data_IF_765313397038
#
_entry.id   IF_765313397038
#
_cell.length_a   1.000
_cell.length_b   1.000
_cell.length_c   1.000
_cell.angle_alpha   90.00
_cell.angle_beta   90.00
_cell.angle_gamma   90.00
#
_symmetry.space_group_name_H-M   'P 1'
#
loop_
_entity.id
_entity.type
_entity.pdbx_description
1 polymer ?
#
# COMPACT_ATOMS: atom_id res chain seq x y z
N UNK A 1 101.89 -58.71 -23.23
CA UNK A 1 100.33 -58.34 -23.83
C UNK A 1 99.42 -59.33 -22.90
N UNK A 2 99.10 -58.67 -21.59
CA UNK A 2 98.14 -59.32 -21.10
C UNK A 2 96.80 -58.92 -22.19
N UNK A 3 96.01 -59.87 -22.56
CA UNK A 3 94.95 -60.20 -23.23
C UNK A 3 93.87 -60.08 -21.64
N UNK A 4 93.39 -58.66 -22.24
CA UNK A 4 92.04 -58.77 -21.25
C UNK A 4 90.94 -59.56 -22.22
N UNK A 5 90.42 -60.64 -20.72
CA UNK A 5 89.73 -61.36 -21.73
C UNK A 5 88.15 -61.03 -21.54
N UNK A 6 87.07 -60.88 -22.76
CA UNK A 6 86.29 -60.19 -22.73
C UNK A 6 84.84 -60.60 -21.76
N UNK A 7 85.46 -61.82 -20.98
CA UNK A 7 84.48 -61.62 -19.67
C UNK A 7 84.43 -60.71 -18.62
N UNK A 8 85.99 -60.12 -18.57
CA UNK A 8 86.30 -59.24 -17.45
C UNK A 8 85.74 -58.07 -18.16
N UNK A 9 85.77 -57.37 -18.90
CA UNK A 9 85.25 -56.01 -19.73
C UNK A 9 83.49 -56.21 -19.64
N UNK A 10 82.79 -57.63 -19.98
CA UNK A 10 81.85 -57.86 -19.33
C UNK A 10 81.17 -57.44 -18.51
N UNK A 11 81.64 -58.08 -16.83
CA UNK A 11 81.55 -58.45 -15.57
C UNK A 11 81.98 -56.29 -15.00
N UNK A 12 82.86 -55.69 -15.82
CA UNK A 12 82.64 -54.52 -15.58
C UNK A 12 81.70 -53.51 -15.62
N UNK A 13 81.69 -53.95 -17.32
CA UNK A 13 80.36 -53.05 -17.81
C UNK A 13 78.85 -52.92 -17.40
N UNK A 14 78.65 -54.21 -17.34
CA UNK A 14 77.37 -55.18 -16.39
C UNK A 14 77.17 -55.07 -15.22
N UNK A 15 78.36 -54.84 -14.34
CA UNK A 15 78.53 -54.21 -13.14
C UNK A 15 78.27 -52.83 -12.81
N UNK A 16 78.35 -52.10 -13.77
CA UNK A 16 78.49 -50.78 -13.54
C UNK A 16 76.91 -50.09 -14.38
N UNK A 17 76.65 -50.99 -15.49
CA UNK A 17 75.25 -51.12 -15.66
C UNK A 17 73.86 -51.24 -14.86
N UNK A 18 74.33 -52.35 -14.11
CA UNK A 18 73.25 -52.75 -12.96
C UNK A 18 72.95 -51.44 -11.87
N UNK A 19 74.41 -50.94 -11.72
CA UNK A 19 74.31 -49.98 -10.37
C UNK A 19 73.39 -48.63 -10.91
N UNK A 20 73.63 -48.47 -12.29
CA UNK A 20 73.21 -47.68 -12.95
C UNK A 20 71.37 -47.63 -12.99
N UNK A 21 70.83 -48.64 -13.76
CA UNK A 21 69.67 -49.06 -13.63
C UNK A 21 68.78 -48.88 -12.24
N UNK A 22 69.62 -49.90 -10.80
CA UNK A 22 69.37 -49.16 -9.54
C UNK A 22 68.96 -48.27 -9.24
N UNK A 23 70.44 -47.15 -9.43
CA UNK A 23 70.50 -45.83 -9.10
C UNK A 23 68.91 -44.49 -9.93
N UNK A 24 68.90 -45.14 -11.55
CA UNK A 24 67.67 -44.42 -11.96
C UNK A 24 66.67 -45.13 -11.44
N UNK A 25 66.18 -46.38 -11.15
CA UNK A 25 64.82 -46.71 -10.74
C UNK A 25 65.05 -46.13 -9.44
N UNK A 26 65.65 -45.45 -8.52
CA UNK A 26 65.56 -45.28 -6.89
C UNK A 26 65.40 -43.39 -7.41
N UNK A 27 66.34 -42.60 -8.35
CA UNK A 27 65.62 -41.62 -8.98
C UNK A 27 64.40 -41.40 -9.10
N UNK A 28 63.83 -41.95 -10.24
CA UNK A 28 62.56 -42.33 -10.85
C UNK A 28 61.74 -42.39 -9.47
N UNK A 29 61.56 -43.47 -8.67
CA UNK A 29 60.86 -43.88 -7.54
C UNK A 29 60.55 -42.47 -6.38
N UNK A 30 61.77 -41.86 -6.18
CA UNK A 30 61.82 -40.69 -5.21
C UNK A 30 61.14 -39.23 -5.99
N UNK A 31 61.16 -39.56 -7.47
CA UNK A 31 60.71 -38.11 -8.07
C UNK A 31 59.24 -38.35 -7.95
N UNK A 32 58.81 -39.90 -8.93
CA UNK A 32 57.32 -39.63 -8.43
C UNK A 32 56.53 -39.54 -6.94
N UNK A 33 57.08 -40.01 -5.96
CA UNK A 33 56.55 -39.82 -4.77
C UNK A 33 56.31 -38.12 -4.22
N UNK A 34 57.40 -37.53 -4.58
CA UNK A 34 57.46 -36.49 -4.45
C UNK A 34 56.46 -35.46 -5.10
N UNK A 35 56.57 -35.96 -6.41
CA UNK A 35 55.37 -35.58 -7.76
C UNK A 35 53.84 -36.03 -6.92
N UNK A 36 53.76 -37.31 -6.42
CA UNK A 36 52.40 -38.01 -5.83
C UNK A 36 52.24 -36.62 -4.54
N UNK A 37 52.59 -36.52 -3.71
CA UNK A 37 52.42 -35.84 -2.59
C UNK A 37 52.40 -34.51 -2.55
N UNK A 38 53.16 -33.90 -3.75
CA UNK A 38 53.09 -32.13 -4.42
C UNK A 38 51.42 -32.30 -5.09
N UNK A 39 50.89 -33.33 -5.95
CA UNK A 39 49.51 -33.24 -6.56
C UNK A 39 48.71 -33.35 -5.62
N UNK A 40 48.41 -34.20 -4.44
CA UNK A 40 47.78 -34.37 -3.28
C UNK A 40 47.60 -32.95 -2.69
N UNK A 41 48.49 -32.41 -2.05
CA UNK A 41 48.78 -31.03 -1.69
C UNK A 41 48.00 -30.03 -2.18
N UNK A 42 48.34 -30.11 -3.88
CA UNK A 42 47.65 -28.95 -4.68
C UNK A 42 46.28 -29.38 -4.61
N UNK A 43 45.82 -30.60 -4.70
CA UNK A 43 44.29 -30.86 -4.88
C UNK A 43 43.65 -30.87 -3.43
N UNK A 44 44.22 -31.15 -2.54
CA UNK A 44 44.09 -30.40 -0.96
C UNK A 44 43.79 -29.13 -0.86
N UNK A 45 44.50 -28.25 -1.06
CA UNK A 45 44.70 -27.31 -0.87
C UNK A 45 43.36 -26.72 -1.83
N UNK A 46 43.53 -26.95 -3.05
CA UNK A 46 42.38 -26.30 -4.03
C UNK A 46 41.45 -26.58 -3.52
N UNK A 47 40.71 -27.96 -3.19
CA UNK A 47 39.40 -28.25 -2.59
C UNK A 47 38.88 -27.42 -1.15
N UNK A 48 39.84 -27.06 -0.32
CA UNK A 48 39.81 -26.50 0.28
C UNK A 48 39.53 -25.08 0.20
N UNK A 49 40.33 -24.34 -0.19
CA UNK A 49 39.74 -22.93 -0.96
C UNK A 49 38.25 -23.09 -1.58
N UNK A 50 38.04 -24.29 -2.50
CA UNK A 50 36.84 -23.87 -3.21
C UNK A 50 35.87 -24.60 -2.20
N UNK A 51 36.16 -25.06 -1.09
CA UNK A 51 35.12 -25.41 0.29
C UNK A 51 34.95 -23.80 0.91
N UNK A 52 35.78 -23.20 1.05
CA UNK A 52 35.77 -22.23 1.55
C UNK A 52 34.42 -21.24 0.88
N UNK A 53 35.25 -20.80 -0.23
CA UNK A 53 34.56 -19.96 -1.65
C UNK A 53 33.18 -20.16 -1.44
N UNK A 54 32.82 -21.41 -1.85
CA UNK A 54 31.28 -21.70 -1.82
C UNK A 54 30.33 -21.94 -0.37
N UNK A 55 31.29 -21.66 1.20
CA UNK A 55 30.94 -21.44 2.12
C UNK A 55 30.55 -20.02 2.15
N UNK A 56 31.39 -19.34 1.60
CA UNK A 56 31.34 -17.68 2.06
C UNK A 56 30.08 -17.20 0.60
N UNK A 57 30.27 -17.36 -0.17
CA UNK A 57 28.63 -18.00 -1.06
C UNK A 57 27.82 -18.16 -0.31
N UNK A 58 27.36 -19.06 -0.14
CA UNK A 58 26.44 -19.47 0.72
C UNK A 58 25.69 -18.58 1.21
N UNK A 59 26.91 -18.09 2.75
CA UNK A 59 26.34 -16.83 3.71
C UNK A 59 26.30 -16.04 3.13
N UNK A 60 26.73 -15.29 1.97
CA UNK A 60 26.08 -13.92 1.64
C UNK A 60 24.99 -13.82 1.03
N UNK A 61 24.76 -15.50 -0.10
CA UNK A 61 23.41 -15.55 -0.31
C UNK A 61 22.00 -15.71 0.63
N UNK A 62 22.18 -16.32 1.87
CA UNK A 62 21.18 -16.40 2.77
C UNK A 62 21.07 -15.17 3.52
N UNK A 63 22.44 -14.21 3.49
CA UNK A 63 22.09 -13.01 4.01
C UNK A 63 21.59 -11.47 2.85
N UNK A 64 21.66 -12.28 1.81
CA UNK A 64 20.87 -11.40 1.16
C UNK A 64 19.18 -11.60 0.63
N UNK A 65 18.82 -12.95 0.77
CA UNK A 65 17.84 -13.46 1.13
C UNK A 65 16.74 -13.00 2.30
N UNK A 66 17.38 -12.86 3.00
CA UNK A 66 17.09 -12.38 4.42
C UNK A 66 16.35 -11.12 4.61
N UNK A 67 17.84 -10.29 3.98
CA UNK A 67 17.54 -8.99 4.08
C UNK A 67 16.65 -8.16 2.73
N UNK A 68 16.15 -9.18 1.61
CA UNK A 68 15.29 -8.35 0.89
C UNK A 68 13.79 -9.08 1.59
N UNK A 69 13.64 -10.36 2.49
CA UNK A 69 12.43 -11.00 2.94
C UNK A 69 11.90 -9.77 3.55
N UNK A 70 13.35 -9.56 4.84
CA UNK A 70 12.91 -7.94 5.80
C UNK A 70 12.10 -6.97 5.15
N UNK A 71 13.02 -6.67 4.30
CA UNK A 71 12.46 -5.11 3.22
C UNK A 71 11.17 -5.33 2.70
N UNK A 72 11.12 -6.69 1.90
CA UNK A 72 9.89 -6.45 1.68
C UNK A 72 8.18 -6.91 2.74
N UNK A 73 8.32 -7.28 3.49
CA UNK A 73 7.29 -7.73 4.74
C UNK A 73 7.59 -6.20 5.56
N UNK A 74 8.21 -5.31 5.47
CA UNK A 74 8.43 -3.73 6.10
C UNK A 74 7.39 -3.27 4.67
N UNK A 75 7.99 -3.40 3.60
CA UNK A 75 7.29 -2.27 2.53
C UNK A 75 5.76 -2.76 2.48
N UNK A 76 5.42 -4.02 2.67
CA UNK A 76 3.73 -4.81 2.99
C UNK A 76 3.59 -4.03 3.83
N UNK A 77 3.93 -4.24 5.03
CA UNK A 77 3.68 -3.68 6.41
C UNK A 77 3.12 -2.37 6.45
N UNK A 78 4.11 -1.36 5.65
CA UNK A 78 3.78 0.45 5.34
C UNK A 78 2.55 0.35 5.07
N UNK A 79 2.68 -0.79 3.36
CA UNK A 79 1.53 -0.47 2.40
C UNK A 79 -0.13 -0.59 3.36
N UNK A 80 -0.11 -1.95 4.03
CA UNK A 80 -1.31 -2.06 4.90
C UNK A 80 -1.21 -1.20 6.02
N UNK A 81 -0.62 -0.61 6.65
CA UNK A 81 -1.09 0.76 7.75
C UNK A 81 -1.28 2.12 6.65
N UNK A 82 -0.81 2.58 5.57
CA UNK A 82 -1.37 3.30 4.61
C UNK A 82 -2.82 3.70 4.33
N UNK A 83 -2.83 2.07 3.53
CA UNK A 83 -4.13 1.63 3.36
C UNK A 83 -5.34 1.93 4.63
N UNK A 84 -4.84 1.17 5.60
CA UNK A 84 -5.72 1.54 7.04
C UNK A 84 -6.07 2.57 7.00
N UNK A 85 -4.99 3.66 7.53
CA UNK A 85 -5.43 4.98 7.77
C UNK A 85 -6.22 5.54 6.69
N UNK A 86 -5.96 5.22 5.19
CA UNK A 86 -6.55 5.85 4.10
C UNK A 86 -7.85 5.15 4.59
N UNK A 87 -8.47 4.11 4.29
CA UNK A 87 -9.63 3.61 5.04
C UNK A 87 -10.32 4.15 6.02
N UNK A 88 -9.65 4.75 6.87
CA UNK A 88 -10.48 4.99 8.14
C UNK A 88 -10.57 5.92 8.59
N UNK A 89 -9.65 6.80 7.33
CA UNK A 89 -9.79 8.51 7.01
C UNK A 89 -11.55 8.97 6.49
N UNK A 90 -11.35 7.60 5.08
CA UNK A 90 -12.57 7.49 4.66
C UNK A 90 -14.08 7.34 5.26
N UNK A 91 -13.71 6.63 5.74
CA UNK A 91 -15.35 5.82 6.62
C UNK A 91 -15.67 7.29 7.35
N UNK A 92 -14.45 7.84 8.18
CA UNK A 92 -14.95 9.23 9.08
C UNK A 92 -15.48 10.68 8.12
N UNK A 93 -14.79 10.55 6.83
CA UNK A 93 -15.35 11.32 6.21
C UNK A 93 -16.74 11.18 5.81
N UNK A 94 -16.98 9.85 5.38
CA UNK A 94 -18.41 9.62 4.61
C UNK A 94 -19.50 9.30 5.81
N UNK A 95 -18.41 9.15 7.34
CA UNK A 95 -19.72 9.12 8.55
C UNK A 95 -20.03 10.76 9.23
N UNK A 96 -18.83 11.62 8.85
CA UNK A 96 -19.51 12.85 9.20
C UNK A 96 -20.19 14.02 8.26
N UNK A 97 -20.09 13.45 6.61
CA UNK A 97 -21.17 13.56 5.86
C UNK A 97 -22.46 13.31 6.20
N UNK A 98 -22.68 11.82 6.04
CA UNK A 98 -24.08 11.17 6.68
C UNK A 98 -24.78 12.00 7.49
N UNK A 99 -23.90 11.84 8.94
CA UNK A 99 -24.13 12.78 9.97
C UNK A 99 -25.19 14.05 9.98
N UNK A 100 -24.37 15.01 8.79
CA UNK A 100 -24.50 16.60 8.42
C UNK A 100 -26.01 16.51 7.43
N UNK A 101 -25.60 15.14 6.59
CA UNK A 101 -27.32 15.05 5.81
C UNK A 101 -28.35 14.79 6.98
N UNK A 102 -28.43 14.14 7.43
CA UNK A 102 -29.60 14.42 8.58
C UNK A 102 -29.89 15.32 8.96
N UNK A 103 -28.81 16.52 9.58
CA UNK A 103 -29.22 17.17 10.32
C UNK A 103 -29.88 18.45 9.38
N UNK A 104 -29.23 18.44 8.07
CA UNK A 104 -30.18 19.36 6.91
C UNK A 104 -31.63 19.01 7.07
N UNK A 105 -31.64 17.71 6.92
CA UNK A 105 -33.13 17.20 6.61
C UNK A 105 -33.66 17.15 8.00
N UNK A 106 -33.29 17.28 9.11
CA UNK A 106 -34.19 17.64 10.39
C UNK A 106 -34.54 19.15 10.41
N UNK A 107 -33.61 19.99 10.02
CA UNK A 107 -33.79 21.46 10.16
C UNK A 107 -34.81 21.68 8.27
N UNK A 108 -35.11 21.11 7.32
CA UNK A 108 -35.72 21.30 6.63
C UNK A 108 -36.83 20.90 6.86
N UNK A 109 -37.37 19.69 7.76
CA UNK A 109 -38.72 19.82 8.50
C UNK A 109 -38.97 20.02 9.43
N UNK A 110 -38.00 20.88 10.00
CA UNK A 110 -38.26 22.32 11.48
C UNK A 110 -38.86 23.30 10.43
N UNK A 111 -38.40 23.97 9.10
CA UNK A 111 -39.01 24.99 8.36
C UNK A 111 -40.54 24.50 8.24
N UNK A 112 -40.71 23.41 7.91
CA UNK A 112 -42.42 23.31 7.57
C UNK A 112 -43.23 22.40 8.48
N UNK A 113 -43.39 22.56 9.57
CA UNK A 113 -43.76 21.31 10.45
C UNK A 113 -44.67 22.81 11.84
N UNK A 114 -44.21 23.74 11.44
CA UNK A 114 -44.81 24.77 12.75
C UNK A 114 -44.37 26.07 12.51
N UNK A 115 -45.58 26.52 11.40
CA UNK A 115 -45.65 27.89 10.87
C UNK A 115 -47.43 27.85 11.42
N UNK A 116 -47.49 28.78 12.30
CA UNK A 116 -48.54 29.56 12.37
C UNK A 116 -48.15 30.96 12.07
N UNK A 117 -49.08 31.68 10.91
CA UNK A 117 -48.57 32.33 10.06
C UNK A 117 -48.40 33.74 10.85
N UNK A 118 -48.08 34.44 12.25
CA UNK A 118 -47.82 35.34 12.74
C UNK A 118 -46.45 35.59 13.18
N UNK A 119 -45.71 34.52 13.49
CA UNK A 119 -43.89 34.65 13.78
C UNK A 119 -42.73 34.22 12.67
N UNK A 120 -42.56 35.32 12.19
CA UNK A 120 -41.87 35.79 11.14
C UNK A 120 -40.16 35.96 11.71
N UNK A 121 -40.25 36.05 13.13
CA UNK A 121 -38.70 36.00 13.99
C UNK A 121 -38.09 34.99 14.05
N UNK A 122 -39.12 34.01 14.41
CA UNK A 122 -38.79 32.24 14.36
C UNK A 122 -38.45 31.71 13.54
N UNK A 123 -39.76 32.10 12.50
CA UNK A 123 -38.75 31.64 11.03
C UNK A 123 -37.47 32.09 10.18
N UNK A 124 -37.13 33.67 10.77
CA UNK A 124 -35.75 33.62 10.03
C UNK A 124 -34.21 33.02 10.87
N UNK A 125 -35.09 32.67 12.30
CA UNK A 125 -34.08 32.22 12.97
C UNK A 125 -33.56 30.81 12.16
N UNK A 126 -34.79 30.09 12.27
CA UNK A 126 -34.57 28.42 11.59
C UNK A 126 -34.28 28.45 10.15
N UNK A 127 -34.53 29.33 9.37
CA UNK A 127 -34.21 29.42 8.02
C UNK A 127 -32.57 30.22 8.33
N UNK A 128 -32.31 30.76 9.07
CA UNK A 128 -30.64 31.23 9.59
C UNK A 128 -29.99 30.10 9.39
N UNK A 129 -30.60 29.35 10.27
CA UNK A 129 -29.62 27.91 11.01
C UNK A 129 -29.81 27.05 10.14
N UNK A 130 -30.45 26.71 8.75
CA UNK A 130 -30.72 25.44 8.17
C UNK A 130 -29.52 26.22 7.05
N UNK A 131 -29.40 27.72 6.64
CA UNK A 131 -28.58 28.31 5.76
C UNK A 131 -26.84 28.08 6.53
N UNK A 132 -27.25 27.97 7.45
CA UNK A 132 -25.65 27.84 8.46
C UNK A 132 -24.77 26.16 8.31
N UNK A 133 -25.39 25.94 8.60
CA UNK A 133 -25.60 24.28 8.57
C UNK A 133 -25.34 23.82 6.95
N UNK A 134 -25.89 24.45 5.73
CA UNK A 134 -25.82 24.00 4.61
C UNK A 134 -24.27 24.48 4.23
N UNK A 135 -24.37 25.56 4.37
CA UNK A 135 -22.89 25.92 4.18
C UNK A 135 -21.97 25.24 4.50
N UNK A 136 -21.89 24.85 6.26
CA UNK A 136 -21.00 23.50 6.96
C UNK A 136 -20.81 22.54 6.37
N UNK A 137 -21.97 22.06 5.62
CA UNK A 137 -22.43 20.59 4.88
C UNK A 137 -20.82 20.86 3.91
N UNK A 138 -21.49 22.31 2.92
CA UNK A 138 -20.80 22.07 1.54
C UNK A 138 -19.21 22.55 1.39
N UNK A 139 -18.79 22.80 2.90
CA UNK A 139 -17.62 22.89 3.42
C UNK A 139 -16.66 21.77 3.72
N UNK A 140 -17.01 21.03 4.32
CA UNK A 140 -16.81 19.69 4.67
C UNK A 140 -16.64 18.54 3.22
N UNK A 141 -17.35 19.22 2.28
CA UNK A 141 -17.93 18.41 1.00
C UNK A 141 -16.60 18.70 0.38
N UNK A 142 -16.04 20.04 0.51
CA UNK A 142 -14.78 20.75 -0.24
C UNK A 142 -13.88 20.37 -0.69
N UNK A 143 -13.64 19.97 1.35
CA UNK A 143 -12.15 20.40 1.94
C UNK A 143 -12.14 18.42 1.65
N UNK A 144 -13.11 17.81 2.25
CA UNK A 144 -12.67 16.15 2.02
C UNK A 144 -12.70 15.77 0.40
N UNK A 145 -13.56 16.28 -0.54
CA UNK A 145 -13.56 15.77 -1.62
C UNK A 145 -12.86 14.24 -2.52
N UNK A 146 -11.87 14.76 -2.24
CA UNK A 146 -10.38 13.29 -2.32
C UNK A 146 -11.13 11.54 -1.87
N UNK A 147 -11.54 12.09 -0.74
CA UNK A 147 -11.94 10.87 0.23
C UNK A 147 -12.94 10.29 -0.31
N UNK A 148 -14.69 11.14 -1.20
CA UNK A 148 -15.09 10.61 -1.25
C UNK A 148 -15.33 9.67 -3.12
N UNK A 149 -16.58 9.01 -3.04
CA UNK A 149 -16.38 8.70 -4.55
C UNK A 149 -16.98 9.60 -5.77
N UNK A 150 -16.56 10.11 -6.79
CA UNK A 150 -17.47 10.81 -7.86
C UNK A 150 -18.84 10.63 -7.96
N UNK A 151 -19.48 9.77 -7.67
CA UNK A 151 -20.70 9.82 -7.78
C UNK A 151 -21.41 10.41 -6.92
N UNK A 152 -20.72 10.43 -5.47
CA UNK A 152 -21.05 10.88 -4.42
C UNK A 152 -21.29 12.38 -4.10
N UNK A 153 -20.14 13.40 -4.80
CA UNK A 153 -19.89 14.59 -5.52
C UNK A 153 -20.54 14.82 -6.32
N UNK A 154 -20.73 13.91 -7.62
CA UNK A 154 -21.91 14.88 -8.39
C UNK A 154 -23.33 14.45 -8.41
N UNK A 155 -23.87 13.31 -7.13
CA UNK A 155 -25.37 13.48 -6.68
C UNK A 155 -25.48 15.36 -5.74
N UNK A 156 -24.42 15.53 -4.94
CA UNK A 156 -24.15 16.21 -3.69
C UNK A 156 -24.17 17.73 -4.54
N UNK A 157 -23.48 17.43 -5.64
CA UNK A 157 -23.26 18.96 -7.23
C UNK A 157 -25.20 19.27 -7.04
N UNK A 158 -25.74 18.71 -7.51
CA UNK A 158 -27.00 18.53 -7.93
C UNK A 158 -28.17 19.23 -6.91
N UNK A 159 -27.74 18.65 -5.46
CA UNK A 159 -28.22 19.18 -4.28
C UNK A 159 -28.13 20.17 -3.87
N UNK A 160 -26.45 20.57 -4.17
CA UNK A 160 -26.07 21.89 -3.62
C UNK A 160 -26.89 23.00 -4.45
N UNK A 161 -27.17 22.88 -5.60
CA UNK A 161 -27.77 23.82 -6.43
C UNK A 161 -29.14 24.10 -6.38
N UNK A 162 -29.83 23.27 -5.83
CA UNK A 162 -31.09 23.06 -4.86
C UNK A 162 -31.27 23.71 -3.80
N UNK A 163 -29.87 23.26 -3.21
CA UNK A 163 -29.95 23.60 -1.46
C UNK A 163 -29.80 25.58 -1.59
N UNK A 164 -28.58 25.95 -2.37
CA UNK A 164 -28.32 26.98 -2.36
C UNK A 164 -29.85 28.46 -3.12
N UNK A 165 -30.81 27.63 -4.33
CA UNK A 165 -31.56 28.51 -4.65
C UNK A 165 -32.50 28.19 -3.31
N UNK A 166 -33.06 27.33 -2.87
CA UNK A 166 -33.37 27.70 -1.18
C UNK A 166 -32.98 28.12 -0.47
N UNK A 167 -32.00 28.09 0.20
CA UNK A 167 -31.29 29.12 0.97
C UNK A 167 -31.43 30.69 0.19
N UNK A 168 -31.15 30.99 -0.63
CA UNK A 168 -31.19 32.47 -1.22
C UNK A 168 -32.95 33.17 -1.73
N UNK A 169 -33.74 32.11 -1.83
CA UNK A 169 -34.83 32.11 -1.52
C UNK A 169 -35.44 32.33 0.09
N UNK A 170 -35.20 31.93 0.90
CA UNK A 170 -35.16 31.49 2.64
C UNK A 170 -34.83 32.73 2.94
N UNK A 171 -33.20 33.29 2.38
CA UNK A 171 -32.87 34.88 2.92
C UNK A 171 -33.60 36.00 2.29
N UNK A 172 -33.93 36.21 0.90
CA UNK A 172 -34.91 36.95 0.38
C UNK A 172 -36.30 37.15 0.86
N UNK A 173 -36.78 35.87 1.05
CA UNK A 173 -38.78 36.40 1.76
C UNK A 173 -38.58 35.79 3.04
N UNK A 174 -37.85 35.58 4.14
CA UNK A 174 -37.66 35.55 4.98
C UNK A 174 -37.83 36.95 5.63
N UNK A 175 -37.02 38.16 5.34
CA UNK A 175 -37.06 39.43 5.35
C UNK A 175 -37.93 40.08 4.88
N UNK A 176 -39.48 39.52 3.74
CA UNK A 176 -40.56 40.15 3.46
C UNK A 176 -41.56 40.00 4.58
N UNK A 177 -42.19 41.46 4.87
CA UNK A 177 -43.62 40.97 5.30
C UNK A 177 -44.77 39.92 4.59
N UNK A 178 -44.07 39.16 4.02
CA UNK A 178 -45.27 37.72 3.72
C UNK A 178 -44.53 36.50 3.67
N UNK A 179 -44.71 36.00 4.93
CA UNK A 179 -44.69 34.74 5.70
C UNK A 179 -44.74 33.67 4.54
N UNK A 180 -46.31 33.53 4.58
CA UNK A 180 -47.49 32.78 3.26
C UNK A 180 -46.48 32.60 1.69
N UNK A 181 -46.16 33.74 1.05
CA UNK A 181 -44.92 33.46 -0.33
C UNK A 181 -44.00 32.85 -0.12
N UNK A 182 -43.66 33.12 1.03
CA UNK A 182 -41.96 32.19 1.68
C UNK A 182 -42.60 30.63 2.04
N UNK A 183 -43.79 30.22 2.67
CA UNK A 183 -43.81 28.91 2.77
C UNK A 183 -44.47 28.13 1.85
N UNK A 184 -45.22 28.72 0.68
CA UNK A 184 -45.60 28.12 -0.48
C UNK A 184 -44.08 28.04 -1.33
N UNK A 185 -43.41 29.29 -1.68
CA UNK A 185 -42.17 29.11 -2.46
C UNK A 185 -41.51 27.48 -2.04
N UNK A 186 -41.15 27.34 -0.37
CA UNK A 186 -40.48 26.34 0.40
C UNK A 186 -41.59 25.08 0.04
N UNK A 187 -42.31 25.05 0.35
CA UNK A 187 -43.72 23.74 -0.23
C UNK A 187 -43.27 23.26 -1.39
N UNK A 188 -43.19 23.88 -2.49
CA UNK A 188 -43.25 23.74 -3.83
C UNK A 188 -41.72 23.02 -4.33
N UNK A 189 -40.80 23.46 -3.23
CA UNK A 189 -39.03 22.93 -3.48
C UNK A 189 -39.03 22.00 -2.55
N UNK A 190 -39.41 21.63 -1.45
CA UNK A 190 -39.79 20.72 -0.49
C UNK A 190 -39.33 19.48 -0.67
N UNK A 191 -40.27 18.83 -2.14
CA UNK A 191 -40.34 17.76 -2.62
C UNK A 191 -39.39 17.34 -3.25
N UNK A 192 -39.07 18.15 -4.02
CA UNK A 192 -37.55 17.71 -4.75
C UNK A 192 -36.53 17.84 -3.67
N UNK A 193 -36.46 18.99 -2.58
CA UNK A 193 -35.43 18.47 -1.21
C UNK A 193 -35.17 16.88 -1.05
N UNK A 194 -36.35 16.91 -0.54
CA UNK A 194 -37.03 15.56 0.22
C UNK A 194 -36.33 14.34 -0.23
N UNK A 195 -36.65 14.07 -2.46
CA UNK A 195 -36.36 13.42 -2.83
C UNK A 195 -34.75 13.09 -2.57
N UNK A 196 -34.49 14.34 -3.50
CA UNK A 196 -32.73 13.96 -3.82
C UNK A 196 -31.96 14.10 -2.27
N UNK A 197 -32.30 14.64 -1.33
CA UNK A 197 -31.90 14.10 0.26
C UNK A 197 -31.85 12.90 0.74
N UNK A 198 -33.19 12.28 0.42
CA UNK A 198 -33.43 10.51 0.81
C UNK A 198 -32.31 9.72 -0.48
N UNK A 199 -31.97 10.02 -1.28
CA UNK A 199 -31.49 9.55 -2.39
C UNK A 199 -29.90 9.48 -2.12
N UNK A 200 -29.64 10.77 -1.68
CA UNK A 200 -28.30 11.10 -1.35
C UNK A 200 -27.76 10.56 -0.48
N UNK A 201 -28.64 10.10 0.69
CA UNK A 201 -28.83 9.40 2.23
C UNK A 201 -28.73 8.08 2.17
N UNK A 202 -29.55 7.84 1.13
CA UNK A 202 -29.23 6.34 0.61
C UNK A 202 -28.01 5.89 -0.06
N UNK A 203 -27.51 6.26 -0.96
CA UNK A 203 -25.94 6.44 -1.60
C UNK A 203 -25.22 6.55 -0.45
N UNK A 204 -24.95 7.60 0.24
CA UNK A 204 -23.93 7.36 1.51
C UNK A 204 -24.14 6.63 2.19
N UNK A 205 -25.18 6.07 3.13
CA UNK A 205 -25.33 4.94 3.68
C UNK A 205 -24.83 4.08 3.09
N UNK A 206 -25.05 3.58 1.53
CA UNK A 206 -24.69 2.15 1.34
C UNK A 206 -23.48 1.86 1.14
N UNK A 207 -22.57 3.33 0.37
CA UNK A 207 -20.98 3.68 0.38
C UNK A 207 -20.28 3.70 2.06
N UNK A 208 -21.12 3.39 2.57
CA UNK A 208 -20.40 3.28 4.14
C UNK A 208 -20.94 2.19 4.77
N UNK A 209 -21.65 1.05 4.69
CA UNK A 209 -22.36 0.33 4.81
C UNK A 209 -20.96 -0.79 3.96
N UNK A 210 -20.73 -0.39 2.50
CA UNK A 210 -19.74 -0.88 1.67
C UNK A 210 -18.23 -0.75 2.20
N UNK A 211 -17.94 -0.08 3.02
CA UNK A 211 -16.68 0.41 3.59
C UNK A 211 -16.58 -0.26 5.21
N UNK A 212 -17.46 -0.80 5.70
CA UNK A 212 -17.88 -1.55 6.54
C UNK A 212 -17.95 -3.03 6.69
N UNK A 213 -17.88 -3.50 4.99
CA UNK A 213 -17.64 -4.82 5.11
C UNK A 213 -19.41 -5.87 5.01
N UNK A 214 -20.56 -4.87 5.56
CA UNK A 214 -21.76 -5.15 5.90
C UNK A 214 -22.99 -5.41 4.59
N UNK A 215 -22.08 -5.94 3.86
CA UNK A 215 -23.16 -6.50 2.65
C UNK A 215 -23.85 -7.00 2.77
N UNK A 216 -25.31 -6.96 2.37
CA UNK A 216 -26.51 -8.30 2.25
C UNK A 216 -27.07 -7.19 1.64
#
# INVERSE_FOLDING_TARGET
MQVITWVELFKFVGGGAALLAVAAWLIRSLTLQLLSRDIEKYKFNLKRESDKEIEILKFSLVKEVETLKSSLSMEALTHQIRFSKLHERRAKSIEELYHKVIQLETLALRLTLEMDDDDHEELQVRADEFIDKFLETNSLLQENAIYFPSKIIEKIAGFNNLMFDLSLNLHYHSKSENAKDFIDAFKNKQKAFETQNSDIKRFVESEFRALLGVMG
#
